data_IF_755772209869
#
_entry.id   IF_755772209869
#
_cell.length_a   1.000
_cell.length_b   1.000
_cell.length_c   1.000
_cell.angle_alpha   90.00
_cell.angle_beta   90.00
_cell.angle_gamma   90.00
#
_symmetry.space_group_name_H-M   'P 1'
#
loop_
_entity.id
_entity.type
_entity.pdbx_description
1 polymer ?
#
# COMPACT_ATOMS: atom_id res chain seq x y z
N UNK A 1 21.19 -12.40 16.51
CA UNK A 1 21.33 -11.79 17.09
C UNK A 1 20.20 -11.00 18.01
N UNK A 2 20.08 -10.71 19.17
CA UNK A 2 19.23 -10.13 19.67
C UNK A 2 19.24 -8.78 19.88
N UNK A 3 18.91 -8.33 18.46
CA UNK A 3 18.02 -7.25 18.24
C UNK A 3 17.03 -6.43 19.43
N UNK A 4 16.29 -7.06 19.85
CA UNK A 4 15.16 -6.95 20.55
C UNK A 4 15.30 -7.58 22.26
N UNK A 5 16.53 -8.14 22.73
CA UNK A 5 16.92 -8.30 23.88
C UNK A 5 16.03 -9.71 24.14
N UNK A 6 15.05 -9.88 23.07
CA UNK A 6 14.41 -11.18 23.33
C UNK A 6 15.15 -12.80 23.41
N UNK A 7 16.28 -13.01 23.24
CA UNK A 7 16.81 -13.81 23.04
C UNK A 7 17.29 -14.40 24.29
N UNK A 8 17.28 -14.20 25.76
CA UNK A 8 16.86 -14.31 27.23
C UNK A 8 15.59 -14.99 27.26
N UNK A 9 14.27 -14.74 26.09
CA UNK A 9 13.47 -15.74 26.59
C UNK A 9 13.33 -16.63 25.98
N UNK A 10 13.16 -17.68 26.03
CA UNK A 10 12.03 -19.01 25.58
C UNK A 10 11.96 -18.46 24.34
N UNK A 11 11.96 -19.11 23.32
CA UNK A 11 10.46 -18.63 21.92
C UNK A 11 9.37 -18.83 22.36
N UNK A 12 9.09 -19.65 23.34
CA UNK A 12 7.95 -20.20 23.81
C UNK A 12 7.16 -19.52 25.17
N UNK A 13 7.81 -18.15 25.53
CA UNK A 13 7.24 -17.69 26.66
C UNK A 13 6.75 -16.00 25.85
N UNK A 14 7.17 -15.94 24.69
CA UNK A 14 6.82 -14.52 24.17
C UNK A 14 5.72 -14.73 23.96
N UNK A 15 4.70 -13.59 24.61
CA UNK A 15 3.26 -13.88 24.65
C UNK A 15 2.98 -11.94 24.21
N UNK A 16 1.78 -12.24 23.53
CA UNK A 16 1.12 -10.65 23.30
C UNK A 16 -0.22 -10.67 24.23
N UNK A 17 0.03 -8.90 24.86
CA UNK A 17 -0.42 -8.75 25.78
C UNK A 17 -1.36 -7.39 25.13
N UNK A 18 -2.95 -7.79 25.90
CA UNK A 18 -3.61 -6.54 24.81
C UNK A 18 -4.26 -6.25 26.51
N UNK A 19 -4.85 -5.01 26.42
CA UNK A 19 -5.54 -3.58 27.60
C UNK A 19 -6.56 -3.35 26.57
N UNK A 20 -7.47 -3.25 27.31
CA UNK A 20 -8.45 -2.43 26.76
C UNK A 20 -8.03 -0.80 27.00
N UNK A 21 -8.37 0.04 26.13
CA UNK A 21 -8.12 1.51 26.44
C UNK A 21 -9.77 1.83 26.78
N UNK A 22 -9.82 3.02 27.70
CA UNK A 22 -10.55 3.68 27.92
C UNK A 22 -10.93 4.89 26.97
N UNK A 23 -11.50 4.58 26.15
CA UNK A 23 -11.78 6.04 25.23
C UNK A 23 -13.31 6.06 24.30
N UNK A 24 -13.46 6.67 24.07
CA UNK A 24 -14.96 7.47 22.67
C UNK A 24 -13.96 7.58 21.34
N UNK A 25 -12.61 8.08 21.31
CA UNK A 25 -12.22 8.72 19.91
C UNK A 25 -12.32 7.20 19.21
N UNK A 26 -12.55 7.33 17.80
CA UNK A 26 -12.33 6.53 16.71
C UNK A 26 -11.01 6.41 16.70
N UNK A 27 -10.41 5.61 15.48
CA UNK A 27 -9.22 5.23 15.41
C UNK A 27 -8.46 6.55 14.57
N UNK A 28 -8.83 7.49 14.08
CA UNK A 28 -8.46 8.55 13.12
C UNK A 28 -8.34 9.74 14.09
N UNK A 29 -9.13 9.64 15.24
CA UNK A 29 -9.01 10.48 16.28
C UNK A 29 -7.59 10.64 17.19
N UNK A 30 -7.45 9.39 17.86
CA UNK A 30 -6.44 8.70 18.27
C UNK A 30 -5.13 8.58 17.42
N UNK A 31 -5.25 8.77 16.22
CA UNK A 31 -4.15 8.81 15.37
C UNK A 31 -3.38 10.03 15.34
N UNK A 32 -4.36 11.29 15.28
CA UNK A 32 -3.86 12.56 15.17
C UNK A 32 -3.85 13.06 16.41
N UNK A 33 -3.54 11.92 17.79
CA UNK A 33 -3.17 12.60 19.03
C UNK A 33 -2.09 12.11 19.09
N UNK A 34 -1.77 11.05 18.98
CA UNK A 34 -0.29 10.83 18.32
C UNK A 34 0.98 11.10 17.44
N UNK A 35 0.63 11.55 16.35
CA UNK A 35 1.06 12.27 14.49
C UNK A 35 1.98 13.36 15.02
N UNK A 36 2.04 14.33 16.07
CA UNK A 36 3.00 14.98 16.03
C UNK A 36 4.06 14.84 17.74
N UNK A 37 3.70 13.77 17.76
CA UNK A 37 4.71 12.82 19.60
C UNK A 37 5.70 12.13 18.96
N UNK A 38 5.53 11.49 17.32
CA UNK A 38 6.40 10.49 16.86
C UNK A 38 6.99 11.16 15.27
N UNK A 39 8.14 10.65 15.28
CA UNK A 39 8.58 10.84 13.79
C UNK A 39 8.86 10.10 13.22
N UNK A 40 8.27 8.29 13.63
CA UNK A 40 7.94 7.69 12.87
C UNK A 40 6.26 6.75 13.75
N UNK A 41 5.74 6.92 12.76
CA UNK A 41 4.28 6.83 13.05
C UNK A 41 3.40 5.87 11.78
N UNK A 42 2.51 5.27 11.87
CA UNK A 42 1.37 4.53 10.64
C UNK A 42 0.04 4.77 11.21
N UNK A 43 -1.07 5.14 10.06
CA UNK A 43 -2.40 4.01 10.53
C UNK A 43 -2.31 3.23 9.51
N UNK A 44 -2.90 2.18 9.50
CA UNK A 44 -3.57 1.26 8.69
C UNK A 44 -5.18 0.92 8.86
N UNK A 45 -6.17 1.54 8.30
CA UNK A 45 -7.64 1.63 8.02
C UNK A 45 -8.37 0.99 7.12
N UNK A 46 -9.30 0.61 7.27
CA UNK A 46 -10.56 0.00 5.81
C UNK A 46 -11.45 0.67 6.21
N UNK A 47 -11.56 1.61 5.06
CA UNK A 47 -13.15 2.86 5.41
C UNK A 47 -14.26 1.91 4.79
N UNK A 48 -14.03 1.27 3.55
CA UNK A 48 -15.20 0.41 2.46
C UNK A 48 -14.69 -0.27 2.46
N UNK A 49 -15.52 -1.62 1.88
CA UNK A 49 -15.54 -3.05 1.19
C UNK A 49 -16.08 -4.20 1.84
N UNK A 50 -15.59 -5.06 1.42
CA UNK A 50 -16.07 -6.33 2.00
C UNK A 50 -15.91 -6.51 3.74
N UNK A 51 -16.95 -6.77 4.52
CA UNK A 51 -16.39 -6.84 5.73
C UNK A 51 -15.36 -7.49 6.04
N UNK A 52 -14.62 -8.63 5.41
CA UNK A 52 -13.56 -9.44 5.98
C UNK A 52 -12.22 -8.45 5.70
N UNK A 53 -12.35 -7.57 4.73
CA UNK A 53 -11.35 -6.29 4.83
C UNK A 53 -11.37 -5.46 5.26
N UNK A 54 -12.10 -5.42 6.42
CA UNK A 54 -12.29 -4.02 7.67
C UNK A 54 -12.82 -4.24 8.84
N UNK A 55 -12.11 -5.72 9.41
CA UNK A 55 -11.97 -5.84 10.54
C UNK A 55 -11.46 -5.05 11.83
N UNK A 56 -10.19 -4.90 11.60
CA UNK A 56 -9.45 -4.17 12.28
C UNK A 56 -8.46 -2.76 11.72
N UNK A 57 -8.20 -1.68 12.48
CA UNK A 57 -7.68 -0.72 12.22
C UNK A 57 -5.86 -0.95 13.09
N UNK A 58 -5.23 -0.61 12.54
CA UNK A 58 -3.69 -0.49 13.11
C UNK A 58 -2.76 0.59 13.70
N UNK A 59 -2.34 1.38 14.39
CA UNK A 59 -1.46 2.57 14.45
C UNK A 59 -0.23 1.93 15.39
N UNK A 60 0.64 1.96 14.69
CA UNK A 60 2.20 1.91 15.27
C UNK A 60 2.80 3.07 15.45
N UNK A 61 4.14 2.83 16.72
CA UNK A 61 4.27 4.60 16.98
C UNK A 61 5.65 3.91 17.36
N UNK A 62 6.84 4.99 17.02
CA UNK A 62 8.07 4.78 17.67
C UNK A 62 8.83 3.30 17.28
N UNK A 63 9.07 2.76 17.05
CA UNK A 63 10.02 1.62 16.18
C UNK A 63 10.76 1.94 17.40
N UNK A 64 11.66 0.65 18.01
CA UNK A 64 12.80 0.67 18.53
C UNK A 64 13.93 0.33 17.57
N UNK A 65 13.27 -0.45 16.18
CA UNK A 65 13.93 -1.15 15.14
C UNK A 65 13.48 -0.71 14.16
N UNK A 66 14.43 0.07 13.23
CA UNK A 66 14.07 0.38 11.79
C UNK A 66 15.28 -0.25 10.48
N UNK A 67 14.03 -0.85 9.48
CA UNK A 67 15.60 -1.43 8.33
C UNK A 67 15.30 -0.75 6.94
N UNK A 68 16.47 -0.60 6.23
CA UNK A 68 16.02 0.00 5.11
C UNK A 68 17.02 -0.77 3.89
N UNK A 69 16.78 -1.14 2.84
CA UNK A 69 17.38 -1.45 1.70
C UNK A 69 17.67 -0.34 0.62
N UNK A 70 19.01 0.46 0.28
CA UNK A 70 19.23 0.62 -1.05
C UNK A 70 20.37 -0.28 -1.99
N UNK A 71 19.75 -0.16 -2.87
CA UNK A 71 20.37 -1.09 -3.50
C UNK A 71 20.91 -2.58 -3.28
N UNK A 72 22.22 -2.64 -3.15
CA UNK A 72 22.67 -4.02 -2.17
C UNK A 72 22.53 -3.85 -0.73
N UNK A 73 22.71 -3.15 -0.23
CA UNK A 73 23.09 -2.35 0.98
C UNK A 73 21.86 -2.12 2.08
N UNK A 74 21.31 -3.43 3.09
CA UNK A 74 20.56 -3.66 4.18
C UNK A 74 21.06 -3.05 5.57
N UNK A 75 20.73 -1.95 6.15
CA UNK A 75 20.87 -1.25 7.50
C UNK A 75 20.07 -1.74 8.53
N UNK A 76 20.49 -1.90 9.46
CA UNK A 76 19.39 -1.91 10.88
C UNK A 76 20.13 -1.30 11.52
N UNK A 77 19.01 0.03 11.99
CA UNK A 77 18.86 1.02 12.99
C UNK A 77 18.17 0.88 14.53
N UNK A 78 18.82 1.44 15.58
CA UNK A 78 18.25 1.22 16.65
C UNK A 78 18.12 2.32 17.47
N UNK A 79 17.20 2.96 17.30
CA UNK A 79 16.83 4.28 17.99
C UNK A 79 17.31 5.37 17.15
N UNK A 80 17.34 5.30 16.00
CA UNK A 80 17.87 6.11 14.73
C UNK A 80 19.41 5.76 14.68
N UNK A 81 20.50 4.65 15.63
CA UNK A 81 21.56 4.54 15.35
C UNK A 81 21.90 3.48 14.59
N UNK A 82 22.93 3.17 13.57
CA UNK A 82 23.09 2.67 13.05
C UNK A 82 23.54 1.12 13.97
N UNK A 83 23.05 0.30 13.38
CA UNK A 83 23.46 -1.48 14.40
C UNK A 83 24.52 -1.94 13.46
N UNK A 84 23.69 -2.63 12.67
CA UNK A 84 23.76 -3.46 11.17
C UNK A 84 23.90 -2.75 10.05
N UNK A 85 25.38 -2.90 9.15
CA UNK A 85 24.99 -2.69 7.88
C UNK A 85 25.72 -4.50 7.06
N UNK A 86 24.57 -4.68 5.85
CA UNK A 86 24.91 -6.05 5.72
C UNK A 86 24.89 -5.85 3.78
N UNK A 87 26.09 -6.42 3.08
CA UNK A 87 25.47 -6.18 1.46
C UNK A 87 24.97 -7.89 1.26
N UNK A 88 23.59 -7.50 0.77
CA UNK A 88 22.56 -8.54 0.42
C UNK A 88 22.08 -8.46 -0.88
N UNK A 89 21.57 -9.43 -1.72
CA UNK A 89 21.14 -9.78 -2.89
C UNK A 89 19.50 -10.19 -2.26
N UNK A 90 19.18 -10.35 -0.81
CA UNK A 90 18.18 -11.05 -0.43
C UNK A 90 17.27 -9.76 0.55
N UNK A 91 17.08 -9.10 0.48
CA UNK A 91 16.82 -8.22 1.74
C UNK A 91 15.54 -8.70 2.70
N UNK A 92 14.31 -9.20 2.21
CA UNK A 92 13.58 -9.92 2.82
C UNK A 92 14.08 -11.03 3.64
N UNK A 93 15.09 -11.62 3.45
CA UNK A 93 15.49 -12.75 4.10
C UNK A 93 16.63 -12.45 5.36
N UNK A 94 16.82 -10.52 4.66
CA UNK A 94 17.49 -10.34 6.34
C UNK A 94 16.60 -10.12 7.25
N UNK A 95 15.11 -9.39 6.49
CA UNK A 95 14.01 -8.63 7.41
C UNK A 95 13.56 -9.75 8.22
N UNK A 96 13.56 -10.98 7.26
CA UNK A 96 12.97 -12.48 8.32
C UNK A 96 13.79 -13.01 9.35
N UNK A 97 14.98 -12.80 9.44
CA UNK A 97 16.03 -13.55 10.48
C UNK A 97 15.52 -12.44 11.93
N UNK A 98 15.57 -11.12 11.49
CA UNK A 98 15.31 -9.99 12.61
C UNK A 98 14.24 -9.90 13.56
N UNK A 99 12.86 -10.94 13.11
CA UNK A 99 11.66 -10.77 12.86
C UNK A 99 11.62 -11.74 14.16
N UNK A 100 11.09 -11.97 15.31
CA UNK A 100 10.61 -12.90 16.28
C UNK A 100 9.24 -13.84 15.79
N UNK A 101 9.08 -15.43 16.01
CA UNK A 101 8.28 -15.88 15.55
C UNK A 101 7.40 -15.82 17.39
N UNK A 102 5.78 -15.62 17.34
CA UNK A 102 5.09 -16.01 18.09
C UNK A 102 3.85 -16.00 17.75
N UNK A 103 3.43 -17.37 18.65
CA UNK A 103 2.15 -17.74 18.17
C UNK A 103 0.96 -17.23 19.19
N UNK A 104 0.47 -16.72 18.75
CA UNK A 104 -0.87 -15.90 19.00
C UNK A 104 -1.56 -15.88 17.51
N UNK A 105 -3.10 -15.83 17.13
CA UNK A 105 -4.15 -16.10 15.88
C UNK A 105 -5.28 -15.32 16.64
N UNK A 106 -5.06 -14.46 17.73
CA UNK A 106 -6.31 -13.45 17.44
C UNK A 106 -6.79 -12.53 17.15
N UNK A 107 -5.62 -11.77 16.77
CA UNK A 107 -5.60 -10.86 15.53
C UNK A 107 -4.39 -11.22 14.44
N UNK A 108 -5.07 -10.78 13.14
CA UNK A 108 -3.90 -10.75 11.97
C UNK A 108 -2.70 -10.21 12.31
N UNK A 109 -2.21 -9.16 12.84
CA UNK A 109 -1.60 -8.67 13.59
C UNK A 109 -1.48 -7.95 14.88
N UNK A 110 -0.28 -8.49 15.23
CA UNK A 110 -0.24 -8.63 16.97
C UNK A 110 1.58 -8.07 17.32
N UNK A 111 1.98 -6.92 16.27
CA UNK A 111 2.91 -6.69 15.91
C UNK A 111 4.21 -7.05 15.00
N UNK A 112 5.15 -6.55 14.30
CA UNK A 112 5.73 -6.58 13.88
C UNK A 112 6.55 -5.47 12.12
N UNK A 113 6.85 -6.03 11.48
CA UNK A 113 7.65 -5.04 10.57
C UNK A 113 6.15 -4.22 9.67
N UNK A 114 6.05 -2.76 10.09
CA UNK A 114 5.15 -2.36 8.87
C UNK A 114 6.04 -1.15 8.13
N UNK A 115 6.22 -1.14 6.51
CA UNK A 115 6.67 -0.51 6.10
C UNK A 115 6.30 -0.86 4.51
N UNK A 116 6.90 -0.41 3.67
CA UNK A 116 7.09 -0.10 2.08
C UNK A 116 8.35 -0.86 1.19
N UNK A 117 7.81 -1.53 0.23
CA UNK A 117 8.62 -2.18 -0.75
C UNK A 117 8.35 -1.53 -2.19
N UNK A 118 9.55 -0.72 -2.64
CA UNK A 118 9.53 0.20 -3.79
C UNK A 118 9.26 -0.81 -5.01
N UNK A 119 8.40 -0.98 -6.33
CA UNK A 119 8.20 -1.25 -7.33
C UNK A 119 9.88 -1.98 -8.01
N UNK A 120 10.58 -0.99 -7.59
CA UNK A 120 12.12 -1.38 -8.36
C UNK A 120 13.17 -2.60 -7.58
N UNK A 121 12.43 -2.64 -6.27
CA UNK A 121 12.53 -3.63 -5.66
C UNK A 121 12.63 -5.23 -6.04
N UNK A 122 11.72 -5.57 -7.41
CA UNK A 122 11.65 -6.35 -8.21
C UNK A 122 13.04 -6.93 -8.88
N UNK A 123 14.09 -6.09 -9.01
CA UNK A 123 15.52 -6.46 -9.07
C UNK A 123 16.31 -7.39 -8.57
N UNK A 124 15.78 -7.79 -7.15
CA UNK A 124 16.57 -8.88 -6.36
C UNK A 124 16.19 -10.15 -6.64
N UNK A 125 14.58 -10.13 -7.27
CA UNK A 125 14.38 -11.55 -7.90
C UNK A 125 13.89 -12.00 -8.73
N UNK A 126 13.96 -10.76 -9.92
CA UNK A 126 14.06 -11.36 -11.48
C UNK A 126 15.12 -10.43 -11.96
N UNK A 127 15.80 -11.08 -12.96
CA UNK A 127 16.54 -10.23 -14.10
C UNK A 127 15.63 -9.39 -14.90
N UNK A 128 16.65 -7.94 -14.67
CA UNK A 128 15.75 -6.89 -15.76
C UNK A 128 16.58 -5.93 -16.43
N UNK A 129 16.75 -5.72 -17.25
CA UNK A 129 17.20 -5.06 -18.16
C UNK A 129 18.23 -3.70 -17.02
N UNK A 130 18.85 -3.51 -17.25
CA UNK A 130 20.28 -2.37 -16.36
C UNK A 130 20.00 -1.14 -16.93
N UNK A 131 18.66 -0.51 -16.96
CA UNK A 131 18.94 0.74 -17.72
C UNK A 131 19.49 1.67 -16.83
N UNK A 132 20.40 2.36 -16.42
CA UNK A 132 21.33 2.73 -15.94
C UNK A 132 21.23 4.53 -16.22
N UNK A 133 20.63 5.01 -16.93
CA UNK A 133 20.29 6.39 -17.26
C UNK A 133 19.01 6.68 -16.50
N UNK A 134 18.34 5.80 -16.17
CA UNK A 134 16.91 6.37 -14.94
C UNK A 134 17.67 7.29 -13.86
N UNK A 135 16.67 8.27 -13.52
CA UNK A 135 16.93 9.12 -12.33
C UNK A 135 16.44 8.34 -10.91
N UNK A 136 17.06 8.21 -10.30
CA UNK A 136 17.34 7.44 -8.84
C UNK A 136 15.72 7.45 -8.15
N UNK A 137 15.06 7.28 -7.61
CA UNK A 137 14.17 7.72 -6.77
C UNK A 137 15.06 7.71 -5.46
N UNK A 138 14.61 8.91 -4.34
CA UNK A 138 14.72 9.49 -3.58
C UNK A 138 14.32 8.17 -1.96
N UNK A 139 13.09 7.15 -2.24
CA UNK A 139 12.77 5.98 -1.65
C UNK A 139 13.90 5.36 -1.84
N UNK A 140 14.22 4.21 -0.33
CA UNK A 140 14.46 3.34 -0.51
C UNK A 140 14.02 2.06 -1.58
N UNK A 141 14.50 1.26 -1.73
CA UNK A 141 14.14 -0.03 -2.10
C UNK A 141 12.73 -0.98 -1.07
N UNK A 142 13.54 -1.10 0.12
CA UNK A 142 12.37 -0.57 1.25
C UNK A 142 12.80 -0.21 2.02
N UNK A 143 11.86 0.00 3.24
CA UNK A 143 11.81 0.65 4.79
C UNK A 143 10.65 -0.07 5.37
N UNK A 144 11.19 -0.11 6.66
CA UNK A 144 9.95 -0.90 7.72
C UNK A 144 10.85 -0.21 9.17
N UNK A 145 9.75 0.14 9.85
CA UNK A 145 9.63 -0.25 11.51
C UNK A 145 9.33 -1.00 12.17
N UNK A 146 10.17 -1.45 12.73
CA UNK A 146 9.25 -3.03 13.75
C UNK A 146 8.92 -2.54 14.96
N UNK A 147 7.66 -2.87 15.12
CA UNK A 147 6.82 -2.26 16.36
C UNK A 147 6.34 -3.60 16.89
N UNK A 148 6.59 -3.33 18.12
CA UNK A 148 6.71 -4.24 19.16
C UNK A 148 5.65 -4.04 20.20
N UNK A 149 4.76 -2.61 20.25
CA UNK A 149 3.65 -2.10 20.27
C UNK A 149 3.06 -1.50 19.67
N UNK A 150 1.58 -1.19 19.83
CA UNK A 150 0.22 -0.35 19.28
C UNK A 150 -0.96 -0.16 20.01
N UNK A 151 -1.70 0.24 19.12
CA UNK A 151 -3.34 0.17 19.08
C UNK A 151 -3.82 -0.83 17.94
N UNK A 152 -5.04 -1.53 18.33
CA UNK A 152 -5.96 -2.17 17.77
C UNK A 152 -6.86 -1.52 17.49
N UNK A 153 -7.46 -1.21 16.70
CA UNK A 153 -9.20 -0.95 16.82
C UNK A 153 -9.90 -1.66 16.21
N UNK A 154 -10.62 -2.32 16.93
CA UNK A 154 -11.57 -3.78 16.60
C UNK A 154 -12.94 -3.12 16.07
N UNK A 155 -13.20 -3.42 14.85
CA UNK A 155 -14.90 -2.22 14.40
C UNK A 155 -16.01 -3.35 14.79
N UNK A 156 -15.78 -4.56 14.72
CA UNK A 156 -16.72 -5.76 15.07
C UNK A 156 -17.12 -5.25 16.95
N UNK A 157 -16.12 -5.44 18.08
CA UNK A 157 -16.54 -4.53 19.05
C UNK A 157 -16.48 -3.23 19.34
N UNK A 158 -15.91 -2.66 18.36
CA UNK A 158 -15.97 -1.06 18.69
C UNK A 158 -15.27 -0.66 19.66
N UNK A 159 -13.85 -1.44 19.84
CA UNK A 159 -12.96 -1.63 20.77
C UNK A 159 -11.91 -1.23 20.32
N UNK A 160 -10.69 -0.12 21.07
CA UNK A 160 -9.52 0.28 20.76
C UNK A 160 -8.92 -0.60 22.20
N UNK A 161 -7.41 -1.41 21.47
CA UNK A 161 -6.94 -2.24 22.45
C UNK A 161 -5.40 -1.64 22.59
N UNK A 162 -4.83 -1.54 23.18
CA UNK A 162 -3.05 -1.73 23.77
C UNK A 162 -2.75 -2.60 23.51
N UNK A 163 -1.63 -3.52 22.96
CA UNK A 163 -0.66 -4.35 22.48
C UNK A 163 0.45 -4.12 22.84
N UNK A 164 1.17 -5.12 23.21
CA UNK A 164 2.43 -5.18 23.45
C UNK A 164 3.00 -6.86 23.36
N UNK A 165 4.46 -6.73 23.11
CA UNK A 165 5.00 -8.03 22.97
C UNK A 165 6.21 -8.32 23.66
N UNK A 166 6.67 -7.19 24.56
CA UNK A 166 7.91 -7.42 25.75
C UNK A 166 7.56 -6.75 26.68
N UNK A 167 8.36 -6.64 27.85
CA UNK A 167 8.08 -6.20 29.20
C UNK A 167 7.73 -4.40 29.37
N UNK A 168 8.18 -4.26 28.01
CA UNK A 168 8.19 -2.73 28.07
C UNK A 168 6.38 -2.07 28.12
N UNK A 169 5.73 -2.37 29.32
CA UNK A 169 4.33 -2.09 28.63
C UNK A 169 4.23 -0.27 29.08
N UNK A 170 3.59 0.58 27.79
CA UNK A 170 3.13 1.98 27.48
C UNK A 170 2.11 2.20 28.29
N UNK A 171 1.40 1.39 28.87
CA UNK A 171 -0.40 1.82 28.86
C UNK A 171 -0.58 2.85 29.48
N UNK A 172 -0.18 2.86 30.80
CA UNK A 172 -0.25 4.15 31.62
C UNK A 172 0.05 5.64 30.33
N UNK A 173 1.43 5.86 29.59
CA UNK A 173 1.95 6.94 28.84
C UNK A 173 0.68 7.02 27.95
N UNK A 174 0.50 5.92 27.15
CA UNK A 174 -0.71 5.79 26.39
C UNK A 174 -2.20 6.41 26.60
N UNK A 175 -2.56 6.19 27.64
CA UNK A 175 -4.04 6.14 28.15
C UNK A 175 -4.08 7.61 28.42
N UNK A 176 -2.99 8.16 28.95
CA UNK A 176 -2.61 9.64 29.67
C UNK A 176 -2.44 10.39 28.05
N UNK A 177 -1.98 10.01 26.73
CA UNK A 177 -1.98 10.77 25.59
C UNK A 177 -3.47 10.53 25.23
N UNK A 178 -3.91 9.91 25.15
CA UNK A 178 -5.59 9.70 24.80
C UNK A 178 -6.29 10.40 25.45
N UNK A 179 -6.24 10.93 26.85
CA UNK A 179 -6.96 11.28 27.97
C UNK A 179 -6.69 13.30 27.82
N UNK A 180 -5.79 13.12 27.19
CA UNK A 180 -5.06 15.05 26.91
C UNK A 180 -6.19 15.57 26.13
N UNK A 181 -6.89 16.29 26.43
CA UNK A 181 -7.74 17.13 25.21
C UNK A 181 -6.87 17.90 24.51
N UNK A 182 -7.18 17.55 23.19
CA UNK A 182 -6.55 18.52 22.43
C UNK A 182 -6.74 19.79 22.60
N UNK A 183 -5.24 20.32 22.84
CA UNK A 183 -5.80 22.11 22.73
C UNK A 183 -5.92 22.44 21.37
N UNK A 184 -6.72 23.46 20.74
CA UNK A 184 -6.79 23.66 19.41
C UNK A 184 -5.12 24.38 18.79
N UNK A 185 -4.54 23.42 18.47
CA UNK A 185 -3.34 23.66 17.69
C UNK A 185 -3.17 24.39 16.55
N UNK A 186 -2.44 25.19 16.39
CA UNK A 186 -2.52 26.26 15.62
C UNK A 186 -1.52 25.31 14.18
N UNK A 187 -2.60 24.94 13.31
CA UNK A 187 -2.09 23.98 12.25
C UNK A 187 -1.30 25.01 11.12
N UNK A 188 0.04 24.55 11.31
CA UNK A 188 1.32 24.96 9.83
C UNK A 188 0.64 25.14 8.77
N UNK A 189 0.46 26.37 8.08
CA UNK A 189 -0.01 26.35 7.09
C UNK A 189 -0.10 25.44 5.50
N UNK A 190 -0.42 24.56 5.35
CA UNK A 190 -0.34 23.78 4.02
C UNK A 190 -0.27 24.38 2.81
N UNK A 191 0.61 24.19 1.91
CA UNK A 191 0.84 24.53 0.67
C UNK A 191 1.83 23.61 -0.31
N UNK A 192 1.32 23.43 -1.52
CA UNK A 192 2.39 22.98 -2.76
C UNK A 192 2.57 23.69 -3.67
N UNK A 193 3.66 23.53 -4.59
CA UNK A 193 3.48 24.24 -5.91
C UNK A 193 2.94 23.83 -6.94
N UNK A 194 2.88 24.35 -8.13
CA UNK A 194 2.39 24.30 -9.18
C UNK A 194 3.04 22.88 -9.49
N UNK A 195 2.36 21.52 -9.46
CA UNK A 195 2.91 20.03 -10.06
C UNK A 195 3.41 20.30 -11.93
N UNK A 196 4.26 19.61 -11.68
CA UNK A 196 4.74 19.02 -12.73
C UNK A 196 5.04 17.83 -13.47
N UNK A 197 4.86 17.48 -14.53
CA UNK A 197 4.73 15.95 -15.62
C UNK A 197 6.23 15.60 -15.86
N UNK A 198 6.47 14.79 -15.41
CA UNK A 198 7.62 14.18 -15.80
C UNK A 198 7.93 13.65 -17.78
N UNK A 199 6.11 13.72 -18.33
CA UNK A 199 6.61 13.20 -19.64
C UNK A 199 5.59 14.43 -20.44
N UNK A 200 5.45 14.95 -21.30
CA UNK A 200 4.66 15.01 -21.88
C UNK A 200 3.63 14.43 -22.67
N UNK A 201 1.92 14.99 -22.50
CA UNK A 201 1.01 13.93 -23.64
C UNK A 201 1.54 13.72 -24.49
N UNK A 202 2.14 13.84 -25.76
CA UNK A 202 2.50 13.43 -26.94
C UNK A 202 3.38 12.62 -26.43
N UNK A 203 4.54 12.63 -25.78
CA UNK A 203 5.52 11.49 -25.50
C UNK A 203 5.38 10.48 -24.69
N UNK A 204 3.84 10.42 -23.99
CA UNK A 204 3.42 9.67 -23.20
C UNK A 204 2.13 8.81 -24.23
N UNK A 205 1.64 9.75 -25.50
CA UNK A 205 0.92 9.06 -26.37
C UNK A 205 1.90 7.93 -27.37
N UNK A 206 2.97 8.83 -27.69
CA UNK A 206 4.51 7.35 -28.65
C UNK A 206 4.39 6.65 -27.83
N UNK A 207 4.80 6.35 -26.52
CA UNK A 207 4.77 5.37 -26.01
C UNK A 207 3.60 4.18 -25.88
N UNK A 208 2.56 4.95 -25.64
CA UNK A 208 1.47 3.86 -25.50
C UNK A 208 1.12 3.01 -27.31
N UNK A 209 1.84 4.32 -28.56
CA UNK A 209 1.77 3.23 -29.78
C UNK A 209 3.09 2.24 -29.63
N UNK A 210 4.41 2.54 -29.12
CA UNK A 210 5.10 1.93 -28.97
C UNK A 210 5.17 0.37 -28.63
N UNK A 211 4.52 0.41 -26.91
CA UNK A 211 3.59 -0.76 -26.37
C UNK A 211 2.73 -1.55 -27.27
N UNK A 212 2.19 -0.83 -28.06
CA UNK A 212 1.22 -1.46 -29.76
C UNK A 212 2.09 -2.22 -30.22
N UNK A 213 3.19 -1.77 -30.70
CA UNK A 213 4.03 -2.28 -31.67
C UNK A 213 4.16 -3.91 -30.71
N UNK A 214 4.65 -4.14 -29.38
CA UNK A 214 5.01 -5.15 -28.31
C UNK A 214 3.80 -6.25 -28.62
N UNK A 215 2.46 -5.40 -28.02
CA UNK A 215 1.22 -6.12 -28.22
C UNK A 215 1.13 -6.97 -29.49
N UNK A 216 1.14 -5.93 -30.82
CA UNK A 216 1.23 -6.55 -32.31
C UNK A 216 2.22 -7.78 -32.72
N UNK A 217 3.76 -7.90 -32.01
CA UNK A 217 4.41 -9.00 -32.20
C UNK A 217 4.30 -10.11 -31.24
N UNK A 218 3.20 -10.16 -30.09
CA UNK A 218 2.93 -11.34 -29.84
C UNK A 218 3.56 -11.66 -28.33
N UNK A 219 4.56 -10.26 -28.11
CA UNK A 219 5.58 -10.22 -26.65
C UNK A 219 4.91 -10.47 -25.83
N UNK A 220 3.72 -9.41 -25.27
CA UNK A 220 2.84 -9.35 -24.22
C UNK A 220 1.49 -9.29 -24.70
N UNK A 221 0.05 -9.14 -23.67
CA UNK A 221 -1.10 -9.27 -23.80
C UNK A 221 -1.83 -7.88 -23.23
N UNK A 222 -0.63 -6.86 -22.19
CA UNK A 222 -1.19 -6.15 -21.68
C UNK A 222 0.46 -5.57 -21.25
N UNK A 223 0.62 -4.32 -21.04
CA UNK A 223 1.55 -3.40 -20.06
C UNK A 223 1.15 -1.98 -19.44
N UNK A 224 1.16 -2.14 -18.56
CA UNK A 224 1.03 -0.65 -17.72
C UNK A 224 2.29 0.40 -17.81
N UNK A 225 1.71 1.55 -18.44
CA UNK A 225 3.07 2.32 -18.70
C UNK A 225 1.83 3.72 -17.78
N UNK A 226 3.29 4.71 -17.07
CA UNK A 226 2.63 5.29 -15.87
C UNK A 226 3.78 6.70 -16.22
N UNK A 227 2.97 7.85 -15.38
CA UNK A 227 3.38 9.01 -15.31
C UNK A 227 3.53 9.72 -14.36
N UNK A 228 4.22 10.26 -13.86
CA UNK A 228 4.80 10.94 -12.44
C UNK A 228 4.27 12.60 -12.61
N UNK A 229 3.88 13.56 -11.48
CA UNK A 229 3.75 14.29 -11.37
C UNK A 229 4.35 15.09 -10.16
N UNK A 230 5.79 15.76 -9.75
CA UNK A 230 6.52 16.43 -9.10
C UNK A 230 6.33 17.73 -8.54
N UNK A 231 6.09 17.73 -7.51
CA UNK A 231 5.45 19.26 -6.68
C UNK A 231 6.39 19.31 -5.58
N UNK A 232 6.28 20.91 -4.84
CA UNK A 232 6.70 21.41 -3.87
C UNK A 232 6.11 21.39 -2.79
N UNK A 233 6.18 20.75 -1.31
CA UNK A 233 4.75 20.43 -0.65
C UNK A 233 5.11 20.94 0.81
N UNK A 234 4.93 21.29 1.54
CA UNK A 234 4.93 22.15 2.88
C UNK A 234 3.34 22.24 4.26
N UNK A 235 3.72 22.33 5.62
CA UNK A 235 2.49 22.10 6.46
C UNK A 235 2.28 20.93 6.73
N UNK A 236 1.14 20.82 7.38
CA UNK A 236 0.47 19.92 7.91
C UNK A 236 -0.32 18.87 6.91
N UNK A 237 -0.19 17.70 6.72
CA UNK A 237 -0.36 16.44 5.78
C UNK A 237 -1.51 15.90 6.88
N UNK A 238 -1.88 16.30 7.81
CA UNK A 238 -3.05 15.48 8.66
C UNK A 238 -4.73 15.72 7.84
N UNK A 239 -4.74 16.62 7.31
CA UNK A 239 -5.70 17.36 6.45
C UNK A 239 -6.27 16.99 5.04
N UNK A 240 -4.52 16.67 4.39
CA UNK A 240 -4.89 15.90 3.57
C UNK A 240 -5.50 14.64 3.18
N UNK A 241 -4.91 13.52 4.47
CA UNK A 241 -5.20 12.24 4.80
C UNK A 241 -6.51 12.24 5.22
N UNK A 242 -7.00 13.46 5.70
CA UNK A 242 -8.60 13.47 5.92
C UNK A 242 -9.18 13.55 5.45
N UNK A 243 -8.89 15.02 4.29
CA UNK A 243 -9.88 15.06 3.23
C UNK A 243 -9.90 13.60 2.80
N UNK A 244 -8.77 12.83 2.14
CA UNK A 244 -9.00 11.71 1.21
C UNK A 244 -9.62 10.32 1.83
N UNK A 245 -9.73 10.20 3.16
CA UNK A 245 -10.86 9.57 3.86
C UNK A 245 -12.11 10.38 3.54
N UNK A 246 -12.60 10.85 3.09
CA UNK A 246 -13.76 11.70 3.09
C UNK A 246 -14.19 11.30 1.62
N UNK A 247 -13.18 11.79 0.40
CA UNK A 247 -13.68 12.25 -0.47
C UNK A 247 -13.34 10.47 -1.35
N UNK A 248 -12.24 9.84 -1.15
CA UNK A 248 -11.85 8.35 -1.66
C UNK A 248 -11.74 7.35 -0.68
N UNK A 249 -13.04 7.06 0.22
CA UNK A 249 -12.86 6.08 1.39
C UNK A 249 -12.51 4.67 0.02
N UNK A 250 -11.29 3.83 0.83
CA UNK A 250 -10.83 2.60 -0.32
C UNK A 250 -10.75 1.46 1.35
N UNK A 251 -10.64 0.40 0.71
CA UNK A 251 -10.27 -1.27 1.73
C UNK A 251 -9.21 -0.48 2.49
N UNK A 252 -7.70 0.04 1.46
CA UNK A 252 -6.71 0.06 2.18
C UNK A 252 -6.33 1.61 2.24
N UNK A 253 -6.77 2.08 2.95
CA UNK A 253 -5.74 3.50 3.68
C UNK A 253 -4.96 3.67 4.89
N UNK A 254 -4.24 3.99 4.18
CA UNK A 254 -2.91 4.25 4.88
C UNK A 254 -2.00 5.60 5.51
N UNK A 255 -1.54 6.31 5.92
CA UNK A 255 -0.60 7.44 6.66
C UNK A 255 0.64 6.64 7.13
N UNK A 256 1.68 6.57 6.13
CA UNK A 256 2.89 6.07 7.05
C UNK A 256 3.69 7.35 7.07
N UNK A 257 4.17 7.32 7.93
CA UNK A 257 5.50 8.69 8.52
C UNK A 257 6.86 7.83 8.73
N UNK A 258 7.85 8.16 8.25
CA UNK A 258 9.52 7.33 8.51
C UNK A 258 10.16 8.71 8.92
N UNK A 259 10.18 9.37 9.50
CA UNK A 259 10.96 10.67 9.86
C UNK A 259 10.71 11.97 8.49
N UNK A 260 11.39 11.76 7.64
CA UNK A 260 11.43 13.15 6.77
C UNK A 260 10.17 12.35 5.56
N UNK A 261 10.18 11.49 5.22
CA UNK A 261 9.03 10.51 4.34
C UNK A 261 8.22 9.85 5.21
N UNK A 262 7.11 10.24 3.66
CA UNK A 262 6.26 9.92 4.16
C UNK A 262 4.88 9.43 2.98
N UNK A 263 4.02 8.34 3.09
CA UNK A 263 3.16 8.08 2.14
C UNK A 263 2.08 7.96 2.49
N UNK A 264 1.11 8.63 1.87
CA UNK A 264 -0.41 8.79 1.94
C UNK A 264 -1.28 8.06 0.92
N UNK A 265 -2.09 7.51 1.79
CA UNK A 265 -2.50 6.48 -0.10
C UNK A 265 -4.13 6.22 0.70
N UNK A 266 -4.93 6.13 -0.26
CA UNK A 266 -6.35 5.05 -0.41
C UNK A 266 -6.32 4.08 -1.95
N UNK A 267 -5.71 3.29 -1.16
CA UNK A 267 -5.67 1.82 -2.19
C UNK A 267 -6.81 1.10 -2.69
N UNK A 268 -7.10 0.75 -3.34
CA UNK A 268 -8.27 -0.33 -3.89
C UNK A 268 -8.20 -1.54 -3.59
N UNK A 269 -6.73 -2.13 -4.11
CA UNK A 269 -6.46 -3.34 -3.96
C UNK A 269 -5.27 -3.64 -3.47
N UNK A 270 -5.92 -5.20 -3.09
CA UNK A 270 -4.77 -5.75 -2.06
C UNK A 270 -3.84 -6.53 -3.26
N UNK A 271 -2.19 -6.60 -2.70
CA UNK A 271 -1.46 -7.01 -3.43
C UNK A 271 -1.64 -8.92 -2.61
N UNK A 272 -1.38 -8.92 -1.35
CA UNK A 272 -1.64 -10.35 -0.89
C UNK A 272 -1.97 -10.16 0.56
N UNK A 273 -2.67 -11.06 1.06
CA UNK A 273 -2.55 -11.21 2.69
C UNK A 273 -2.43 -12.78 2.80
N UNK A 274 -2.10 -13.08 4.11
CA UNK A 274 -1.85 -14.06 4.21
C UNK A 274 -2.70 -14.63 5.92
N UNK A 275 -2.92 -15.23 6.08
CA UNK A 275 -3.55 -15.45 7.80
C UNK A 275 -3.44 -16.81 7.87
N UNK A 276 -2.53 -17.08 9.08
CA UNK A 276 -1.65 -18.95 9.26
C UNK A 276 -1.63 -19.24 7.81
N UNK A 277 -1.98 -20.01 7.46
CA UNK A 277 -1.29 -21.11 5.80
C UNK A 277 -2.19 -20.35 5.09
N UNK A 278 -3.45 -19.55 4.39
CA UNK A 278 -4.27 -19.23 3.44
C UNK A 278 -3.59 -18.14 3.10
N UNK A 279 -3.63 -18.03 1.81
CA UNK A 279 -3.12 -17.21 1.21
C UNK A 279 -4.38 -16.51 0.33
N UNK A 280 -4.29 -15.30 0.04
CA UNK A 280 -5.60 -14.39 -0.21
C UNK A 280 -4.77 -13.88 -1.19
N UNK A 281 -5.48 -12.82 -2.36
CA UNK A 281 -5.38 -11.85 -3.38
C UNK A 281 -6.74 -11.71 -4.26
N UNK A 282 -6.95 -10.37 -4.50
CA UNK A 282 -8.04 -9.80 -4.94
C UNK A 282 -8.40 -8.78 -6.40
N UNK A 283 -7.78 -9.56 -7.64
CA UNK A 283 -7.82 -9.02 -8.85
C UNK A 283 -8.83 -7.83 -8.94
N UNK A 284 -8.96 -6.57 -9.21
CA UNK A 284 -9.34 -5.90 -9.59
C UNK A 284 -9.67 -5.71 -10.73
N UNK A 285 -10.77 -5.81 -11.82
CA UNK A 285 -10.60 -4.91 -13.05
C UNK A 285 -11.66 -4.22 -13.64
N UNK A 286 -12.27 -3.30 -14.49
CA UNK A 286 -13.10 -2.69 -14.93
C UNK A 286 -14.01 -1.93 -14.40
N UNK A 287 -14.59 -0.86 -14.49
CA UNK A 287 -15.07 0.12 -13.75
C UNK A 287 -16.19 0.12 -14.21
N UNK A 288 -17.69 1.09 -13.59
CA UNK A 288 -18.52 1.86 -14.07
C UNK A 288 -19.06 2.90 -12.59
N UNK A 289 -19.43 4.25 -13.10
CA UNK A 289 -19.69 4.66 -12.00
C UNK A 289 -21.12 4.22 -10.94
N UNK A 290 -20.82 5.13 -9.78
CA UNK A 290 -22.45 4.68 -8.93
C UNK A 290 -23.13 6.64 -9.04
N UNK A 291 -24.49 5.93 -9.47
CA UNK A 291 -25.24 7.20 -9.36
C UNK A 291 -25.75 7.14 -8.15
N UNK A 292 -27.26 7.91 -7.99
CA UNK A 292 -27.96 8.04 -6.66
C UNK A 292 -29.27 7.47 -7.44
N UNK A 293 -29.49 6.43 -8.71
CA UNK A 293 -30.34 5.77 -9.18
C UNK A 293 -29.66 4.49 -9.01
N UNK A 294 -30.47 3.23 -7.83
CA UNK A 294 -30.71 2.34 -7.78
C UNK A 294 -30.56 0.89 -9.02
N UNK A 295 -31.93 1.29 -9.92
CA UNK A 295 -31.60 0.61 -11.13
C UNK A 295 -31.04 0.84 -11.82
N UNK A 296 -30.23 2.55 -12.01
CA UNK A 296 -29.06 2.43 -13.11
C UNK A 296 -27.71 1.82 -12.55
N UNK A 297 -27.98 1.84 -11.23
CA UNK A 297 -27.05 0.96 -10.87
C UNK A 297 -26.61 -0.46 -11.31
N UNK A 298 -27.42 -0.99 -10.84
CA UNK A 298 -27.92 -2.39 -11.47
C UNK A 298 -27.61 -2.57 -13.14
N UNK A 299 -27.81 -1.72 -14.05
CA UNK A 299 -27.87 -2.08 -15.33
C UNK A 299 -26.20 -1.42 -15.76
N UNK A 300 -25.78 -0.35 -15.03
CA UNK A 300 -24.18 -0.33 -15.06
C UNK A 300 -23.20 -1.92 -14.53
N UNK A 301 -24.19 -2.23 -13.61
CA UNK A 301 -23.15 -3.83 -13.77
C UNK A 301 -23.38 -5.07 -13.97
N UNK A 302 -24.73 -4.88 -14.75
CA UNK A 302 -24.96 -5.90 -16.03
C UNK A 302 -24.61 -5.47 -16.90
N UNK A 303 -24.36 -4.04 -17.72
CA UNK A 303 -23.01 -3.98 -18.61
C UNK A 303 -21.71 -4.07 -18.69
N UNK A 304 -21.30 -3.92 -17.31
CA UNK A 304 -19.94 -4.24 -16.90
C UNK A 304 -19.89 -5.86 -17.36
N UNK A 305 -20.56 -6.39 -16.63
CA UNK A 305 -20.33 -8.34 -16.94
C UNK A 305 -20.76 -8.75 -18.40
N UNK A 306 -21.23 -7.79 -19.14
CA UNK A 306 -21.79 -8.29 -20.57
C UNK A 306 -20.30 -7.58 -21.37
N UNK A 307 -19.58 -6.58 -21.20
CA UNK A 307 -18.42 -6.17 -21.54
C UNK A 307 -17.17 -6.46 -21.81
N UNK A 308 -17.18 -7.43 -22.71
CA UNK A 308 -16.29 -8.80 -23.80
C UNK A 308 -14.71 -8.32 -23.32
N UNK A 309 -14.05 -6.58 -23.39
CA UNK A 309 -12.76 -6.62 -23.37
C UNK A 309 -12.76 -6.46 -21.77
N UNK A 310 -13.68 -5.98 -20.57
CA UNK A 310 -13.51 -5.85 -19.77
C UNK A 310 -13.90 -7.58 -18.72
N UNK A 311 -14.28 -8.65 -19.31
CA UNK A 311 -14.09 -9.45 -18.98
C UNK A 311 -12.89 -10.21 -19.53
N UNK A 312 -12.64 -10.46 -20.67
CA UNK A 312 -11.33 -10.55 -21.17
C UNK A 312 -10.00 -10.03 -20.02
N UNK A 313 -9.60 -8.71 -19.97
CA UNK A 313 -8.84 -8.40 -19.51
C UNK A 313 -8.92 -8.87 -17.84
N UNK A 314 -9.94 -8.61 -17.19
CA UNK A 314 -10.39 -9.55 -15.87
C UNK A 314 -9.77 -11.26 -15.27
N UNK A 315 -10.27 -12.20 -16.54
CA UNK A 315 -9.85 -13.13 -17.23
C UNK A 315 -8.30 -13.51 -17.07
N UNK A 316 -7.37 -12.63 -17.75
CA UNK A 316 -6.23 -11.96 -17.80
C UNK A 316 -5.73 -12.15 -16.30
N UNK A 317 -5.85 -10.88 -15.59
CA UNK A 317 -5.49 -10.88 -14.24
C UNK A 317 -5.67 -12.02 -13.30
N UNK A 318 -6.73 -12.53 -13.48
CA UNK A 318 -7.36 -13.52 -12.43
C UNK A 318 -6.42 -15.22 -12.65
N UNK A 319 -5.72 -15.53 -13.99
CA UNK A 319 -4.83 -16.26 -14.75
C UNK A 319 -3.74 -16.26 -14.11
N UNK A 320 -3.11 -14.92 -14.10
CA UNK A 320 -1.86 -14.35 -13.55
C UNK A 320 -1.95 -14.34 -12.13
N UNK A 321 -2.66 -14.20 -11.16
CA UNK A 321 -2.77 -14.36 -9.88
C UNK A 321 -2.65 -15.64 -9.55
N UNK A 322 -3.70 -16.54 -10.39
CA UNK A 322 -3.30 -18.51 -9.73
C UNK A 322 -2.24 -18.55 -9.73
N UNK A 323 -1.50 -17.99 -11.74
CA UNK A 323 -0.23 -18.37 -11.21
C UNK A 323 0.83 -17.99 -10.37
N UNK A 324 0.95 -16.64 -10.08
CA UNK A 324 1.44 -16.16 -9.02
C UNK A 324 1.11 -16.73 -7.71
N UNK A 325 -0.01 -17.04 -7.07
CA UNK A 325 0.15 -17.70 -6.12
C UNK A 325 0.17 -19.41 -5.86
N UNK A 326 0.17 -19.72 -7.41
CA UNK A 326 0.48 -21.24 -7.40
C UNK A 326 2.17 -21.81 -7.17
N UNK A 327 2.91 -20.79 -7.22
CA UNK A 327 4.51 -20.57 -7.40
C UNK A 327 4.55 -21.20 -5.68
N UNK A 328 3.54 -20.41 -4.80
CA UNK A 328 4.15 -21.23 -3.29
C UNK A 328 2.79 -21.93 -2.36
N UNK A 329 1.80 -22.20 -2.98
CA UNK A 329 0.70 -22.63 -2.65
C UNK A 329 0.80 -24.42 -2.82
N UNK A 330 0.22 -25.21 -1.93
CA UNK A 330 0.32 -26.57 -1.77
C UNK A 330 -0.34 -27.10 -3.04
N UNK A 331 0.36 -27.81 -3.98
CA UNK A 331 -0.61 -28.34 -5.46
C UNK A 331 -2.10 -28.41 -5.39
N UNK A 332 -3.20 -28.17 -6.03
CA UNK A 332 -4.73 -28.58 -6.11
C UNK A 332 -5.54 -27.90 -4.51
N UNK A 333 -4.54 -26.78 -3.92
CA UNK A 333 -5.16 -25.71 -3.51
C UNK A 333 -5.75 -24.16 -4.05
N UNK A 334 -5.00 -24.15 -4.96
CA UNK A 334 -5.40 -22.87 -5.55
C UNK A 334 -6.97 -22.99 -6.10
N UNK A 335 -8.07 -21.97 -5.70
CA UNK A 335 -8.99 -22.04 -6.09
C UNK A 335 -9.58 -20.20 -6.20
N UNK A 336 -10.38 -20.44 -7.34
CA UNK A 336 -11.21 -19.04 -7.31
C UNK A 336 -12.30 -19.17 -6.38
N UNK A 337 -12.52 -18.27 -5.39
CA UNK A 337 -13.32 -18.93 -4.37
C UNK A 337 -14.99 -17.80 -5.04
N UNK A 338 -14.68 -16.84 -5.55
CA UNK A 338 -15.78 -15.76 -6.32
C UNK A 338 -14.95 -15.18 -7.40
N UNK A 339 -15.94 -15.55 -8.61
CA UNK A 339 -15.29 -15.36 -9.48
C UNK A 339 -16.15 -14.31 -10.23
N UNK A 340 -15.48 -12.97 -11.20
CA UNK A 340 -16.53 -11.86 -11.43
C UNK A 340 -17.70 -11.38 -10.73
N UNK A 341 -17.67 -10.99 -9.44
CA UNK A 341 -18.58 -10.56 -9.14
C UNK A 341 -18.26 -8.97 -8.94
N UNK A 342 -19.51 -8.10 -8.94
CA UNK A 342 -19.75 -6.72 -9.12
C UNK A 342 -19.46 -6.45 -7.38
N UNK A 343 -18.50 -5.87 -7.35
CA UNK A 343 -18.45 -5.01 -5.88
C UNK A 343 -18.58 -3.60 -5.71
N UNK A 344 -19.55 -2.96 -5.05
CA UNK A 344 -19.38 -1.55 -5.11
C UNK A 344 -18.36 -1.08 -3.91
N UNK A 345 -17.81 0.06 -4.43
CA UNK A 345 -16.99 1.08 -3.75
C UNK A 345 -17.60 2.41 -3.00
N UNK A 346 -16.76 3.43 -2.77
CA UNK A 346 -17.69 5.06 -2.88
C UNK A 346 -18.37 5.30 -3.67
N UNK A 347 -17.58 5.77 -4.93
CA UNK A 347 -18.22 6.26 -6.10
C UNK A 347 -18.22 5.33 -7.45
N UNK A 348 -17.82 4.27 -7.29
CA UNK A 348 -17.28 2.93 -8.66
C UNK A 348 -17.90 1.76 -8.48
N UNK A 349 -18.08 0.76 -8.94
CA UNK A 349 -18.20 -0.38 -8.91
C UNK A 349 -17.27 -1.13 -10.12
N UNK A 350 -16.73 -2.23 -9.26
CA UNK A 350 -15.32 -2.93 -10.25
C UNK A 350 -16.14 -4.28 -10.24
N UNK A 351 -15.34 -4.97 -11.25
CA UNK A 351 -15.35 -6.60 -11.30
C UNK A 351 -13.77 -7.16 -10.48
N UNK A 352 -15.21 -7.90 -9.40
CA UNK A 352 -13.78 -8.24 -8.29
C UNK A 352 -13.99 -9.83 -8.35
N UNK A 353 -12.53 -10.80 -8.28
CA UNK A 353 -12.38 -12.26 -8.25
C UNK A 353 -11.69 -12.52 -6.87
N UNK A 354 -12.16 -13.62 -6.02
CA UNK A 354 -11.31 -13.68 -4.99
C UNK A 354 -10.63 -14.90 -5.17
N UNK A 355 -8.92 -15.42 -4.95
CA UNK A 355 -8.29 -16.36 -5.18
C UNK A 355 -7.34 -16.46 -3.90
N UNK A 356 -7.85 -17.80 -3.78
CA UNK A 356 -7.09 -18.35 -2.26
C UNK A 356 -6.49 -19.32 -2.41
N UNK A 357 -5.25 -19.96 -1.98
CA UNK A 357 -4.70 -20.77 -2.11
C UNK A 357 -4.06 -21.44 -0.20
N UNK A 358 -3.03 -22.26 -0.06
CA UNK A 358 -2.60 -22.93 1.23
C UNK A 358 -1.12 -22.75 0.86
N UNK A 359 -0.46 -22.45 1.52
CA UNK A 359 1.20 -22.33 1.42
C UNK A 359 1.63 -24.03 1.48
N UNK A 360 2.57 -23.62 0.86
CA UNK A 360 3.24 -24.88 0.98
C UNK A 360 4.36 -25.07 2.30
N UNK A 361 4.41 -26.82 2.80
CA UNK A 361 5.18 -26.38 3.92
C UNK A 361 6.57 -26.30 3.83
N UNK A 362 6.91 -25.45 5.09
CA UNK A 362 8.30 -24.91 4.79
C UNK A 362 8.15 -23.31 4.15
N UNK A 363 7.60 -22.92 3.61
CA UNK A 363 6.85 -21.69 3.15
C UNK A 363 6.15 -20.86 3.47
N UNK A 364 6.52 -19.10 3.41
CA UNK A 364 5.89 -18.51 4.42
C UNK A 364 5.58 -16.92 4.13
N UNK A 365 5.09 -15.88 4.88
CA UNK A 365 4.43 -14.40 4.31
C UNK A 365 5.98 -14.04 3.28
N UNK A 366 6.70 -14.35 3.87
CA UNK A 366 8.36 -13.61 2.42
C UNK A 366 8.41 -14.14 1.57
N UNK A 367 8.20 -15.48 1.51
CA UNK A 367 8.45 -16.11 0.25
C UNK A 367 7.23 -15.81 -0.65
N UNK A 368 5.90 -15.84 0.00
CA UNK A 368 4.73 -15.55 -1.10
C UNK A 368 4.83 -13.91 -1.45
N UNK A 369 5.49 -13.35 -0.63
CA UNK A 369 5.05 -11.89 -1.29
C UNK A 369 6.29 -11.70 -2.25
N UNK A 370 7.31 -12.69 -2.43
CA UNK A 370 8.41 -12.42 -3.23
C UNK A 370 8.04 -13.11 -4.81
N UNK A 371 6.74 -14.01 -4.61
CA UNK A 371 6.04 -15.10 -5.85
C UNK A 371 5.01 -13.97 -6.45
N UNK A 372 4.15 -12.94 -5.93
CA UNK A 372 3.54 -12.34 -6.16
C UNK A 372 3.48 -10.97 -6.64
N UNK A 373 4.87 -10.12 -5.70
CA UNK A 373 5.16 -9.61 -6.40
C UNK A 373 6.37 -8.96 -7.73
N UNK A 374 5.66 -7.94 -8.92
CA UNK A 374 4.66 -6.69 -8.30
C UNK A 374 3.43 -7.51 -9.15
N UNK A 375 2.30 -6.68 -8.61
CA UNK A 375 1.20 -7.23 -9.31
C UNK A 375 1.29 -7.00 -10.29
N UNK A 376 0.15 -8.03 -11.32
CA UNK A 376 -0.17 -7.93 -12.73
C UNK A 376 -0.67 -6.83 -13.09
N UNK A 377 -1.79 -5.88 -11.89
CA UNK A 377 -2.61 -5.03 -12.39
C UNK A 377 -2.10 -3.31 -12.46
N UNK A 378 -0.35 -3.51 -11.80
CA UNK A 378 0.37 -2.91 -12.63
C UNK A 378 1.70 -2.84 -12.94
N UNK A 379 1.92 -4.10 -13.38
CA UNK A 379 2.95 -4.42 -14.80
C UNK A 379 2.48 -4.92 -16.18
N UNK A 380 2.07 -5.75 -15.94
CA UNK A 380 1.11 -6.50 -17.19
C UNK A 380 1.38 -7.97 -17.13
N UNK A 381 1.45 -8.59 -18.49
CA UNK A 381 0.98 -9.83 -18.69
C UNK A 381 1.65 -10.52 -20.41
N UNK A 382 2.33 -11.34 -20.36
CA UNK A 382 3.26 -11.95 -19.32
C UNK A 382 4.37 -11.02 -18.50
N UNK A 383 4.09 -11.16 -16.82
CA UNK A 383 4.76 -10.28 -16.14
C UNK A 383 6.11 -9.95 -16.37
N UNK A 384 6.73 -10.75 -16.45
CA UNK A 384 8.67 -10.33 -16.31
C UNK A 384 8.69 -9.62 -17.70
N UNK A 385 8.18 -10.23 -18.76
CA UNK A 385 8.05 -9.05 -20.26
C UNK A 385 7.52 -7.87 -19.91
N UNK A 386 6.45 -7.45 -19.58
CA UNK A 386 5.62 -6.64 -19.77
C UNK A 386 7.14 -5.67 -18.53
N UNK A 387 7.25 -5.80 -17.51
CA UNK A 387 8.86 -5.54 -16.96
C UNK A 387 9.43 -5.09 -17.36
N UNK A 388 10.09 -5.59 -18.22
CA UNK A 388 11.01 -5.39 -19.35
C UNK A 388 10.61 -4.25 -20.15
N UNK A 389 9.80 -4.45 -20.82
CA UNK A 389 9.13 -2.93 -21.85
C UNK A 389 8.84 -2.13 -20.85
N UNK A 390 8.80 -1.76 -19.91
CA UNK A 390 8.19 -0.55 -18.61
C UNK A 390 9.75 0.11 -18.35
N UNK A 391 10.72 -0.81 -18.24
CA UNK A 391 12.07 -1.03 -17.82
C UNK A 391 12.62 0.35 -19.01
N UNK A 392 12.31 -0.16 -20.17
CA UNK A 392 12.81 0.42 -21.51
C UNK A 392 12.02 1.73 -21.46
N UNK A 393 10.47 1.95 -21.58
CA UNK A 393 10.03 2.86 -22.38
C UNK A 393 9.31 3.86 -21.55
N UNK A 394 9.49 3.46 -19.50
CA UNK A 394 9.13 5.04 -18.88
C UNK A 394 10.69 5.68 -18.24
N UNK A 395 10.84 6.74 -18.35
CA UNK A 395 12.10 7.51 -18.33
C UNK A 395 12.20 7.60 -16.97
N UNK A 396 11.59 7.59 -15.59
CA UNK A 396 12.00 7.19 -14.42
C UNK A 396 11.79 6.17 -13.93
N UNK A 397 12.53 5.74 -12.44
CA UNK A 397 12.15 4.70 -11.66
C UNK A 397 10.86 5.02 -10.90
N UNK A 398 9.90 3.84 -10.48
CA UNK A 398 9.00 3.96 -10.05
C UNK A 398 9.01 4.24 -8.43
N UNK A 399 9.90 3.66 -7.74
CA UNK A 399 10.20 3.60 -6.07
C UNK A 399 8.72 3.17 -5.83
N UNK A 400 8.17 3.89 -4.78
CA UNK A 400 7.30 3.41 -4.02
C UNK A 400 6.08 2.99 -4.65
N UNK A 401 5.56 3.50 -6.10
CA UNK A 401 4.39 3.36 -6.94
C UNK A 401 4.20 2.41 -7.25
N UNK A 402 3.12 1.60 -7.64
CA UNK A 402 3.18 0.48 -8.24
C UNK A 402 3.78 -1.27 -7.03
N UNK A 403 4.44 -0.39 -6.17
CA UNK A 403 4.86 -1.35 -4.77
C UNK A 403 4.05 -2.22 -3.81
N UNK A 404 4.32 -1.89 -3.06
CA UNK A 404 3.13 -2.89 -1.88
C UNK A 404 3.63 -1.76 -0.55
N UNK A 405 2.61 -1.71 0.18
CA UNK A 405 2.79 -1.10 1.87
C UNK A 405 2.42 -1.95 2.56
N UNK A 406 2.55 -2.41 3.33
CA UNK A 406 1.75 -2.69 4.48
C UNK A 406 2.06 -3.51 4.85
N UNK A 407 2.27 -5.01 6.40
CA UNK A 407 2.78 -5.42 7.17
C UNK A 407 3.03 -7.03 6.90
N UNK A 408 4.15 -7.21 7.80
CA UNK A 408 4.64 -9.07 7.80
C UNK A 408 4.55 -8.77 9.35
N UNK A 409 3.56 -9.69 10.60
CA UNK A 409 3.44 -9.75 11.47
C UNK A 409 4.04 -10.91 12.02
N UNK A 410 4.41 -10.88 13.51
CA UNK A 410 4.94 -11.75 14.58
C UNK A 410 4.13 -12.91 14.12
N UNK A 411 3.52 -13.50 14.14
CA UNK A 411 2.79 -14.66 13.91
C UNK A 411 2.85 -15.06 12.73
N UNK A 412 3.17 -14.60 11.90
CA UNK A 412 3.92 -15.09 10.60
C UNK A 412 2.56 -14.58 8.68
N UNK A 413 1.39 -13.66 9.64
CA UNK A 413 0.96 -13.37 8.96
C UNK A 413 1.31 -11.78 8.20
N UNK A 414 0.63 -11.91 7.04
CA UNK A 414 0.36 -10.24 6.34
C UNK A 414 -0.46 -9.92 5.37
N UNK A 415 -0.41 -8.45 4.96
CA UNK A 415 -1.29 -8.04 4.43
C UNK A 415 -0.72 -6.84 4.35
N UNK A 416 -0.67 -6.17 2.22
CA UNK A 416 -0.25 -5.57 1.64
C UNK A 416 -0.91 -5.46 1.02
N UNK A 417 -1.21 -4.11 0.32
CA UNK A 417 -2.02 -3.17 -0.70
C UNK A 417 -0.61 -2.56 -1.67
N UNK A 418 -1.37 -2.82 -3.20
CA UNK A 418 -0.51 -1.83 -4.29
C UNK A 418 -0.54 -0.60 -3.82
N UNK A 419 0.76 0.04 -3.50
CA UNK A 419 0.79 1.46 -3.43
C UNK A 419 0.68 2.33 -4.61
N UNK A 420 -0.54 2.29 -4.93
CA UNK A 420 -1.57 3.36 -6.17
C UNK A 420 -2.53 4.25 -5.48
N UNK A 421 -2.73 5.62 -5.81
CA UNK A 421 -3.82 5.98 -5.48
C UNK A 421 -3.13 6.76 -4.04
N UNK A 422 -1.68 6.91 -4.45
CA UNK A 422 -1.07 7.56 -3.26
C UNK A 422 0.05 8.90 -3.61
N UNK A 423 0.47 9.96 -2.37
CA UNK A 423 0.85 10.68 -2.38
C UNK A 423 2.38 10.22 -1.82
N UNK A 424 3.47 10.49 -2.38
CA UNK A 424 4.88 10.18 -1.86
C UNK A 424 5.45 11.12 -1.27
N UNK A 425 6.19 11.55 -0.39
CA UNK A 425 6.82 12.76 0.08
C UNK A 425 8.06 12.62 0.73
N UNK A 426 8.92 12.95 0.77
CA UNK A 426 10.04 13.08 1.28
C UNK A 426 10.98 14.24 1.30
N UNK A 427 11.06 15.10 2.64
CA UNK A 427 11.61 16.37 2.72
C UNK A 427 10.21 17.06 2.56
N UNK A 428 10.35 18.46 1.97
CA UNK A 428 9.49 19.08 0.90
C UNK A 428 9.51 18.82 -0.91
N UNK A 429 9.55 17.86 -1.18
CA UNK A 429 9.47 17.12 -2.14
C UNK A 429 8.75 16.18 -2.00
N UNK A 430 7.15 16.50 -2.78
CA UNK A 430 6.20 15.14 -3.22
C UNK A 430 6.57 14.70 -4.76
N UNK A 431 5.53 13.48 -4.70
CA UNK A 431 4.83 13.11 -6.35
C UNK A 431 3.88 12.40 -6.09
N UNK A 432 2.80 12.36 -7.04
CA UNK A 432 1.97 11.46 -7.33
C UNK A 432 2.32 10.80 -8.63
N UNK A 433 1.82 9.65 -8.85
CA UNK A 433 2.01 8.78 -9.95
C UNK A 433 0.74 7.54 -10.37
N UNK A 434 0.39 7.50 -11.37
CA UNK A 434 -0.65 6.68 -11.82
C UNK A 434 -0.14 6.16 -13.48
N UNK A 435 -1.03 4.91 -13.46
CA UNK A 435 -0.54 3.90 -15.15
C UNK A 435 -2.04 3.76 -15.51
N UNK A 436 -2.36 3.60 -17.15
CA UNK A 436 -3.32 2.94 -17.96
C UNK A 436 -2.34 1.70 -18.26
N UNK A 437 -3.21 0.44 -18.28
CA UNK A 437 -3.18 -0.46 -18.96
C UNK A 437 -3.60 -0.56 -20.45
N UNK A 438 -2.21 -0.62 -21.00
CA UNK A 438 -2.15 -0.88 -22.32
C UNK A 438 -2.63 -2.39 -23.16
N UNK A 439 -3.31 -2.14 -23.62
CA UNK A 439 -3.75 -4.06 -24.83
C UNK A 439 -4.31 -3.16 -26.25
N UNK A 440 -4.27 -4.21 -27.10
CA UNK A 440 -3.96 -3.76 -28.32
C UNK A 440 -5.49 -2.75 -29.22
N UNK A 441 -6.64 -2.58 -28.54
CA UNK A 441 -7.27 -1.94 -29.08
C UNK A 441 -7.19 -0.37 -28.29
N UNK A 442 -6.34 -0.36 -27.25
CA UNK A 442 -6.06 1.08 -26.17
C UNK A 442 -5.50 2.16 -27.29
N UNK A 443 -6.49 2.98 -26.76
CA UNK A 443 -6.32 4.70 -27.94
C UNK A 443 -5.56 5.30 -26.62
N UNK A 444 -4.20 6.35 -27.69
CA UNK A 444 -3.47 7.08 -27.06
C UNK A 444 -4.01 8.17 -25.87
N UNK A 445 -4.84 8.64 -26.60
CA UNK A 445 -5.44 9.82 -25.97
C UNK A 445 -6.77 9.74 -25.09
N UNK A 446 -6.70 8.02 -24.97
CA UNK A 446 -7.79 8.13 -23.89
C UNK A 446 -6.82 7.55 -22.61
N UNK A 447 -5.97 6.49 -23.12
CA UNK A 447 -4.98 6.28 -21.81
C UNK A 447 -4.68 7.31 -20.98
N UNK A 448 -3.51 8.47 -22.13
CA UNK A 448 -3.74 9.45 -21.19
C UNK A 448 -4.72 10.51 -20.52
N UNK A 449 -6.02 10.39 -20.42
CA UNK A 449 -6.94 10.65 -19.88
C UNK A 449 -7.15 10.04 -18.71
N UNK A 450 -7.30 8.71 -18.71
CA UNK A 450 -7.04 8.12 -17.88
C UNK A 450 -6.34 7.62 -16.72
N UNK A 451 -5.18 8.59 -16.87
CA UNK A 451 -3.95 8.47 -15.86
C UNK A 451 -4.18 9.72 -15.13
N UNK A 452 -4.85 10.76 -15.69
CA UNK A 452 -4.80 12.20 -15.24
C UNK A 452 -6.57 12.01 -14.77
N UNK A 453 -7.31 11.14 -14.70
CA UNK A 453 -8.30 10.86 -13.79
C UNK A 453 -8.28 10.43 -12.52
N UNK A 454 -7.27 9.18 -12.81
CA UNK A 454 -6.68 8.65 -11.59
C UNK A 454 -5.89 10.00 -10.70
N UNK A 455 -4.82 10.49 -11.37
CA UNK A 455 -4.53 11.36 -10.73
C UNK A 455 -5.13 12.55 -10.06
N UNK A 456 -6.31 12.82 -9.99
CA UNK A 456 -6.77 13.84 -9.91
C UNK A 456 -7.86 13.45 -8.88
N UNK A 457 -8.23 12.36 -8.08
CA UNK A 457 -8.68 11.66 -7.35
C UNK A 457 -7.84 12.52 -5.99
N UNK A 458 -6.19 12.18 -6.18
CA UNK A 458 -5.06 12.65 -5.11
C UNK A 458 -5.31 13.99 -5.14
N UNK A 459 -5.28 15.42 -6.08
CA UNK A 459 -4.54 16.13 -6.20
C UNK A 459 -6.05 17.11 -6.11
N UNK A 460 -7.69 16.36 -5.92
CA UNK A 460 -8.38 17.04 -5.30
C UNK A 460 -8.65 17.02 -3.53
N UNK A 461 -7.78 16.27 -3.00
CA UNK A 461 -7.63 15.99 -1.53
C UNK A 461 -6.55 17.52 -1.37
N UNK A 462 -5.45 17.71 -2.05
CA UNK A 462 -4.26 18.78 -1.84
C UNK A 462 -5.14 19.99 -2.33
N UNK A 463 -6.04 20.56 -2.97
CA UNK A 463 -6.89 21.36 -3.57
C UNK A 463 -7.88 21.49 -2.19
N UNK A 464 -8.19 20.90 -1.85
CA UNK A 464 -9.84 21.35 -0.81
C UNK A 464 -8.82 21.21 0.44
N UNK A 465 -8.04 20.79 0.92
CA UNK A 465 -6.89 21.37 1.73
C UNK A 465 -6.60 22.93 1.91
N UNK A 466 -6.64 23.42 0.53
CA UNK A 466 -5.96 24.68 0.24
C UNK A 466 -7.00 25.93 0.10
N UNK A 467 -8.18 25.40 -0.43
CA UNK A 467 -9.99 26.05 0.19
C UNK A 467 -10.03 26.07 1.09
N UNK A 468 -10.28 25.58 2.31
CA UNK A 468 -10.63 25.48 3.63
C UNK A 468 -9.98 26.63 4.73
N UNK A 469 -9.09 26.72 4.11
CA UNK A 469 -8.36 28.13 4.67
C UNK A 469 -8.69 29.60 4.23
N UNK A 470 -9.23 29.44 2.93
CA UNK A 470 -10.10 30.80 2.22
C UNK A 470 -11.31 31.07 3.02
N UNK A 471 -12.14 30.26 3.83
CA UNK A 471 -13.35 30.45 4.19
C UNK A 471 -12.96 30.94 5.86
N UNK A 472 -11.88 29.85 6.26
CA UNK A 472 -11.12 30.79 7.55
C UNK A 472 -10.61 32.10 7.78
N UNK A 473 -10.61 32.71 6.41
CA UNK A 473 -10.02 34.18 6.89
C UNK A 473 -11.82 35.09 6.31
N UNK A 474 -12.61 34.61 6.18
CA UNK A 474 -13.73 35.40 5.87
C UNK A 474 -14.50 35.45 6.63
N UNK A 475 -14.67 34.98 8.05
CA UNK A 475 -15.36 34.44 9.15
C UNK A 475 -14.44 35.51 10.29
N UNK A 476 -13.77 36.33 10.21
CA UNK A 476 -12.49 37.24 10.90
C UNK A 476 -12.04 38.41 10.54
N UNK A 477 -13.26 38.91 9.43
CA UNK A 477 -13.21 40.28 9.30
C UNK A 477 -14.51 40.89 9.80
#
# INVERSE_FOLDING_TARGET
MDIFGLSAFDNDKIHVELHKLNTNYNQFEIFQKFYRLFDKIFILESLVGPKELSEVSIIGFDPKITVTCNSKTFRVCNRNKLVEKIDTTEPLSQLRKIMPKISDDRFRYIGGAVGYISYDAIRFWERLPNNIKKEKNEFPLLEFGIYTDGILFNHTENQAYYFHVTNDCRLDEIQSQIDRSSKKSHHPSFSYSTPKTNITQNKYMNLVNKSKEYLYNGDIFQVVLSKKMDFGITGDLLGVYRTLREINPSPYMYFLKMSDKCIIGSSPEMLLRITQDLVETFPIAGTRPIVNDENKNKELSISLLNDEKEIAEHTMLVDLARNDIGRVCRYGTVRVRDLMTVKRFSHVQHIVSHIVGRLQNGKDSFDAFKAIFPAGTVSGAPKVRAMEIIDELEPNARGPYAGALGYFSFNGSCDFAITIRSLFINNNRAYVQSGAGIVIDSIPEKEWDETEYKLNAIMSALRDQKKDKRYVKSFNT
#
